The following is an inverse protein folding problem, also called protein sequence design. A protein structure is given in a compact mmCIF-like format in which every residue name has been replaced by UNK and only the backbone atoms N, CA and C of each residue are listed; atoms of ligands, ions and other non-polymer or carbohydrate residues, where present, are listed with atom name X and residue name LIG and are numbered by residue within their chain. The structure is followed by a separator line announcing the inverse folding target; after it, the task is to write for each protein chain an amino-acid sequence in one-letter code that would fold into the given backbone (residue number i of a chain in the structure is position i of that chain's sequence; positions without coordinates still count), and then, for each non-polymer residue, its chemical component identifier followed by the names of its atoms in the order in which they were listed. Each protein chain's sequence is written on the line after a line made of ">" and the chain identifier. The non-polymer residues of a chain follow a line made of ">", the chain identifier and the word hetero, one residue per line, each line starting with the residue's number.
data_IF_036446314037
#
_entry.id   IF_036446314037
#
_cell.length_a   1.000
_cell.length_b   1.000
_cell.length_c   1.000
_cell.angle_alpha   90.00
_cell.angle_beta   90.00
_cell.angle_gamma   90.00
#
_symmetry.space_group_name_H-M   'P 1'
#
loop_
_entity.id
_entity.type
_entity.pdbx_description
1 polymer ?
#
# COMPACT_ATOMS: atom_id res chain seq x y z
N UNK A 1 14.92 27.68 -11.80
CA UNK A 1 14.03 28.86 -11.35
C UNK A 1 12.34 28.36 -11.62
N UNK A 2 11.59 28.57 -10.66
CA UNK A 2 10.38 28.18 -10.82
C UNK A 2 9.28 29.21 -11.35
N UNK A 3 8.78 29.33 -12.19
CA UNK A 3 7.97 30.69 -12.33
C UNK A 3 6.34 29.73 -12.37
N UNK A 4 6.05 31.17 -11.48
CA UNK A 4 4.37 31.06 -10.57
C UNK A 4 3.70 31.52 -11.96
N UNK A 5 2.50 30.76 -12.30
CA UNK A 5 1.49 30.95 -13.20
C UNK A 5 0.55 30.30 -12.29
N UNK A 6 -0.30 31.52 -12.52
CA UNK A 6 -1.72 31.58 -12.18
C UNK A 6 -2.24 31.00 -10.63
N UNK A 7 -3.06 31.44 -10.23
CA UNK A 7 -3.64 31.01 -8.58
C UNK A 7 -4.98 30.51 -9.25
N UNK A 8 -4.79 29.15 -9.94
CA UNK A 8 -5.29 27.85 -9.69
C UNK A 8 -5.19 26.88 -8.59
N UNK A 9 -6.47 26.27 -7.84
CA UNK A 9 -6.16 25.38 -6.73
C UNK A 9 -5.33 24.16 -7.63
N UNK A 10 -4.31 24.12 -7.26
CA UNK A 10 -4.23 22.92 -8.21
C UNK A 10 -4.00 21.84 -6.67
N UNK A 11 -5.57 21.29 -6.83
CA UNK A 11 -5.92 20.22 -5.59
C UNK A 11 -5.76 18.62 -6.76
N UNK A 12 -4.97 17.81 -5.77
CA UNK A 12 -4.69 16.59 -6.16
C UNK A 12 -6.22 16.08 -6.29
N UNK A 13 -6.93 15.51 -7.10
CA UNK A 13 -8.05 14.92 -7.23
C UNK A 13 -7.74 13.38 -7.42
N UNK A 14 -8.40 12.58 -6.35
CA UNK A 14 -8.39 11.41 -6.02
C UNK A 14 -9.35 10.85 -6.63
N UNK A 15 -9.18 9.50 -7.46
CA UNK A 15 -10.47 9.24 -7.90
C UNK A 15 -10.89 8.12 -7.03
N UNK A 16 -12.01 7.78 -6.28
CA UNK A 16 -12.12 6.09 -6.22
C UNK A 16 -13.51 5.65 -6.71
N UNK A 17 -12.73 4.26 -6.54
CA UNK A 17 -13.33 2.66 -7.46
C UNK A 17 -13.74 1.73 -6.60
N UNK A 18 -15.11 1.81 -6.58
CA UNK A 18 -15.86 1.10 -5.61
C UNK A 18 -15.81 -0.31 -6.29
N UNK A 19 -15.69 -1.51 -5.23
CA UNK A 19 -15.96 -3.06 -5.10
C UNK A 19 -14.82 -3.59 -6.02
N UNK A 20 -14.77 -4.72 -5.53
CA UNK A 20 -13.60 -5.85 -5.66
C UNK A 20 -13.51 -6.18 -7.17
N UNK A 21 -14.79 -5.92 -7.74
CA UNK A 21 -14.95 -6.15 -9.18
C UNK A 21 -14.51 -5.38 -10.21
N UNK A 22 -14.92 -4.17 -9.65
CA UNK A 22 -13.84 -3.38 -10.64
C UNK A 22 -12.61 -3.15 -10.52
N UNK A 23 -11.92 -3.34 -9.20
CA UNK A 23 -10.96 -2.97 -8.82
C UNK A 23 -10.02 -4.54 -9.48
N UNK A 24 -10.83 -5.54 -9.56
CA UNK A 24 -9.88 -6.28 -10.32
C UNK A 24 -10.20 -5.66 -11.96
N UNK A 25 -11.33 -5.08 -12.35
CA UNK A 25 -11.57 -5.25 -13.89
C UNK A 25 -9.87 -3.71 -14.09
N UNK A 26 -9.66 -3.13 -12.84
CA UNK A 26 -8.74 -1.96 -12.93
C UNK A 26 -6.87 -2.73 -13.26
N UNK A 27 -7.18 -3.45 -12.12
CA UNK A 27 -5.86 -4.38 -12.05
C UNK A 27 -5.68 -5.47 -13.10
N UNK A 28 -6.41 -5.60 -13.84
CA UNK A 28 -6.34 -6.83 -14.86
C UNK A 28 -6.48 -6.07 -16.34
N UNK A 29 -5.53 -5.03 -16.46
CA UNK A 29 -5.03 -4.23 -17.31
C UNK A 29 -6.21 -2.56 -17.43
N UNK A 30 -7.36 -2.72 -16.96
CA UNK A 30 -7.93 -1.39 -17.26
C UNK A 30 -7.53 -0.27 -16.75
N UNK A 31 -6.17 -0.32 -15.80
CA UNK A 31 -5.42 1.03 -15.81
C UNK A 31 -4.31 1.60 -16.74
N UNK A 32 -4.13 0.27 -17.75
CA UNK A 32 -3.38 0.30 -18.06
C UNK A 32 -4.31 1.27 -19.71
N UNK A 33 -5.29 0.98 -20.19
CA UNK A 33 -6.65 1.51 -21.02
C UNK A 33 -6.34 2.87 -20.42
N UNK A 34 -5.92 3.42 -19.63
CA UNK A 34 -6.58 4.71 -19.30
C UNK A 34 -5.43 5.89 -19.03
N UNK A 35 -4.06 4.88 -18.84
CA UNK A 35 -2.70 5.82 -19.27
C UNK A 35 -2.66 5.72 -20.90
N UNK A 36 -3.02 4.68 -21.69
CA UNK A 36 -2.62 5.06 -22.94
C UNK A 36 -3.95 6.06 -23.71
N UNK A 37 -4.82 5.88 -23.06
CA UNK A 37 -5.97 7.07 -23.41
C UNK A 37 -5.46 7.87 -23.22
N UNK A 38 -5.25 8.95 -21.96
CA UNK A 38 -5.21 9.70 -21.50
C UNK A 38 -3.78 10.36 -21.81
N UNK A 39 -2.99 9.16 -22.39
CA UNK A 39 -0.89 9.78 -22.37
C UNK A 39 -0.19 10.24 -21.04
N UNK A 40 -0.69 9.14 -19.66
CA UNK A 40 -0.16 9.18 -18.62
C UNK A 40 0.43 8.22 -18.47
N UNK A 41 2.03 8.61 -17.70
CA UNK A 41 2.61 7.65 -16.96
C UNK A 41 2.54 6.61 -15.40
N UNK A 42 3.00 6.06 -15.11
CA UNK A 42 3.14 5.74 -13.83
C UNK A 42 4.07 6.63 -13.34
N UNK A 43 4.10 6.49 -11.43
CA UNK A 43 5.04 7.67 -10.89
C UNK A 43 6.62 7.56 -11.44
N UNK A 44 6.88 8.93 -11.52
CA UNK A 44 8.25 8.87 -11.76
C UNK A 44 9.33 8.50 -10.82
N UNK A 45 10.31 8.51 -10.94
CA UNK A 45 11.12 8.21 -10.32
C UNK A 45 12.02 9.41 -9.10
N UNK A 46 11.51 10.77 -9.77
CA UNK A 46 12.00 11.79 -9.40
C UNK A 46 10.97 11.84 -8.43
N UNK A 47 9.80 11.79 -8.57
CA UNK A 47 8.38 11.57 -7.21
C UNK A 47 8.75 11.05 -6.14
N UNK A 48 9.01 9.69 -6.56
CA UNK A 48 9.47 8.94 -5.28
C UNK A 48 10.20 8.96 -4.55
N UNK A 49 11.34 9.75 -5.34
CA UNK A 49 12.93 10.34 -4.38
C UNK A 49 12.70 10.95 -3.38
N UNK A 50 11.74 12.55 -4.12
CA UNK A 50 11.35 13.47 -3.44
C UNK A 50 10.11 12.77 -2.60
N UNK A 51 9.34 12.16 -2.85
CA UNK A 51 8.60 11.40 -1.73
C UNK A 51 9.27 10.47 -0.17
N UNK A 52 10.22 9.95 -0.73
CA UNK A 52 10.94 8.90 -0.23
C UNK A 52 11.67 10.16 0.61
N UNK A 53 12.05 10.89 0.49
CA UNK A 53 13.16 12.11 0.92
C UNK A 53 12.57 12.64 2.29
N UNK A 54 10.86 13.07 1.78
CA UNK A 54 10.11 14.05 2.50
C UNK A 54 9.37 12.82 3.56
N UNK A 55 9.27 11.95 3.37
CA UNK A 55 8.39 11.04 4.15
C UNK A 55 9.05 10.00 4.62
N UNK A 56 9.88 9.85 4.27
CA UNK A 56 10.71 8.33 4.49
C UNK A 56 11.57 8.44 6.10
N UNK A 57 11.68 10.04 6.36
CA UNK A 57 12.35 10.28 7.64
C UNK A 57 11.17 9.82 9.25
N UNK A 58 9.72 9.82 8.56
CA UNK A 58 9.22 8.91 9.49
C UNK A 58 9.59 7.94 10.17
N UNK A 59 9.61 6.99 8.87
CA UNK A 59 9.68 5.29 9.27
C UNK A 59 11.05 5.18 10.00
N UNK A 60 11.36 3.91 11.09
CA UNK A 60 12.13 3.47 11.25
C UNK A 60 13.03 3.09 9.94
N UNK A 61 14.43 3.31 10.53
CA UNK A 61 15.08 2.56 9.73
C UNK A 61 15.43 1.42 9.65
N UNK A 62 15.37 0.27 8.62
CA UNK A 62 15.57 -0.75 8.24
C UNK A 62 14.16 -1.44 8.50
N UNK A 63 12.98 -1.06 9.07
CA UNK A 63 11.59 -1.90 9.02
C UNK A 63 11.13 -1.46 7.89
N UNK A 64 11.00 -0.45 7.22
CA UNK A 64 10.55 -0.12 5.78
C UNK A 64 11.31 0.48 4.76
N UNK A 65 11.27 -0.07 4.19
CA UNK A 65 11.40 0.08 2.84
C UNK A 65 10.66 0.84 2.02
N UNK A 66 10.64 2.38 2.17
CA UNK A 66 9.66 2.87 1.91
C UNK A 66 9.72 3.37 0.81
N UNK A 67 10.77 3.41 0.01
CA UNK A 67 10.92 3.98 -1.58
C UNK A 67 10.36 2.41 -2.19
N UNK A 68 10.56 1.28 -1.86
CA UNK A 68 10.42 0.01 -2.59
C UNK A 68 8.29 0.28 -2.14
N UNK A 69 7.93 0.49 -1.13
CA UNK A 69 6.38 0.59 -0.81
C UNK A 69 6.20 1.94 -2.22
N UNK A 70 6.57 2.98 -2.30
CA UNK A 70 5.94 3.53 -3.50
C UNK A 70 6.47 3.12 -4.64
N UNK A 71 7.47 2.49 -5.33
CA UNK A 71 7.30 1.88 -6.39
C UNK A 71 6.34 0.91 -6.79
N UNK A 72 5.51 0.27 -5.90
CA UNK A 72 4.51 -0.37 -5.52
C UNK A 72 3.02 -0.21 -5.99
N UNK A 73 3.16 1.68 -5.91
CA UNK A 73 1.82 2.17 -5.64
C UNK A 73 1.57 2.28 -7.19
N UNK A 74 1.10 0.74 -8.10
CA UNK A 74 0.29 0.93 -9.67
C UNK A 74 -0.43 1.59 -9.59
N UNK A 75 -1.50 1.86 -8.95
CA UNK A 75 -2.80 2.71 -9.09
C UNK A 75 -2.43 4.55 -9.71
N UNK A 76 -1.26 4.82 -9.31
CA UNK A 76 -1.11 6.23 -9.53
C UNK A 76 -0.85 6.58 -10.48
N UNK A 77 -1.20 7.72 -10.91
CA UNK A 77 -1.25 8.22 -12.48
C UNK A 77 -0.27 9.44 -12.07
N UNK A 78 1.03 9.75 -13.47
CA UNK A 78 1.49 11.03 -13.43
C UNK A 78 1.11 12.27 -14.02
N UNK A 79 0.19 13.18 -13.48
CA UNK A 79 -0.63 13.69 -14.54
C UNK A 79 0.16 14.97 -15.51
N UNK A 80 1.48 15.56 -14.64
CA UNK A 80 2.38 16.22 -14.94
C UNK A 80 3.68 16.48 -13.88
N UNK A 81 4.26 17.49 -14.20
CA UNK A 81 5.64 17.16 -13.19
C UNK A 81 5.17 17.70 -11.74
N UNK A 82 5.51 16.56 -10.95
CA UNK A 82 5.44 16.97 -9.36
C UNK A 82 3.36 16.69 -9.30
N UNK A 83 2.91 16.22 -10.41
CA UNK A 83 1.55 16.71 -9.78
C UNK A 83 0.78 14.78 -10.10
N UNK A 84 0.64 14.04 -9.09
CA UNK A 84 0.05 12.79 -8.80
C UNK A 84 -1.18 12.29 -8.31
N UNK A 85 -1.99 11.46 -9.27
CA UNK A 85 -2.89 10.90 -8.73
C UNK A 85 -3.51 9.68 -8.34
N UNK A 86 -3.69 9.60 -7.45
CA UNK A 86 -4.17 8.17 -6.92
C UNK A 86 -5.45 7.57 -6.97
N UNK A 87 -5.36 6.64 -7.92
CA UNK A 87 -6.98 5.73 -8.18
C UNK A 87 -7.03 5.04 -6.62
N UNK A 88 -8.05 5.57 -5.82
CA UNK A 88 -8.13 4.39 -4.70
C UNK A 88 -9.69 3.33 -4.51
N UNK A 89 -9.34 2.26 -3.75
CA UNK A 89 -10.37 1.31 -3.72
C UNK A 89 -11.18 1.39 -2.59
N UNK A 90 -12.58 1.09 -2.67
CA UNK A 90 -13.31 0.87 -2.09
C UNK A 90 -14.05 -0.25 -1.63
N UNK A 91 -14.34 -0.81 -0.69
CA UNK A 91 -15.21 -1.62 -1.05
C UNK A 91 -16.75 -1.34 -0.84
N UNK A 92 -17.41 -2.24 -1.32
CA UNK A 92 -19.17 -1.76 -1.54
C UNK A 92 -19.27 -2.61 -0.16
N UNK A 93 -20.49 -1.99 0.70
CA UNK A 93 -21.22 -2.25 1.96
C UNK A 93 -20.74 -3.70 2.19
N UNK A 94 -21.36 -4.49 0.76
CA UNK A 94 -21.43 -6.50 1.15
C UNK A 94 -20.49 -6.99 1.38
N UNK A 95 -18.85 -6.26 1.00
CA UNK A 95 -17.75 -6.88 0.91
C UNK A 95 -16.89 -5.96 1.75
N UNK A 96 -17.24 -5.29 2.76
CA UNK A 96 -16.53 -4.78 4.18
C UNK A 96 -15.92 -6.01 4.64
N UNK A 97 -14.25 -6.33 4.98
CA UNK A 97 -14.09 -7.54 5.90
C UNK A 97 -14.72 -7.38 7.51
N UNK A 98 -15.31 -7.86 7.89
CA UNK A 98 -15.30 -8.03 9.63
C UNK A 98 -13.83 -7.81 10.58
N UNK A 99 -14.40 -6.50 11.63
CA UNK A 99 -13.13 -6.09 12.02
C UNK A 99 -12.39 -7.06 12.32
N UNK A 100 -10.91 -6.80 11.65
CA UNK A 100 -9.61 -7.74 11.79
C UNK A 100 -9.07 -7.65 13.01
N UNK A 101 -9.66 -6.66 13.56
CA UNK A 101 -8.78 -6.20 15.27
C UNK A 101 -9.62 -6.84 16.36
N UNK A 102 -9.59 -8.04 16.38
CA UNK A 102 -10.79 -8.25 17.55
C UNK A 102 -10.21 -8.36 18.58
N UNK A 103 -8.61 -9.01 18.88
CA UNK A 103 -7.92 -9.70 20.15
C UNK A 103 -6.91 -8.48 20.57
N UNK A 104 -6.61 -8.21 22.14
CA UNK A 104 -5.45 -7.70 22.24
C UNK A 104 -4.01 -8.11 21.90
N UNK A 105 -3.51 -6.79 21.61
CA UNK A 105 -2.32 -6.94 21.53
C UNK A 105 -1.44 -7.88 22.27
N UNK A 106 -0.71 -8.74 21.92
CA UNK A 106 0.40 -9.93 23.04
C UNK A 106 1.85 -9.14 23.24
N UNK A 107 2.58 -9.20 22.04
CA UNK A 107 3.63 -8.87 21.62
C UNK A 107 4.13 -8.03 19.91
N UNK A 108 5.09 -7.51 20.22
CA UNK A 108 5.85 -6.92 19.44
C UNK A 108 7.11 -8.13 18.46
N UNK A 109 6.76 -8.77 17.31
CA UNK A 109 7.05 -9.37 16.20
C UNK A 109 7.40 -9.04 15.07
N UNK A 110 8.38 -9.37 14.82
CA UNK A 110 9.45 -9.50 13.26
C UNK A 110 9.09 -11.24 12.55
N UNK A 111 8.38 -11.10 11.97
CA UNK A 111 8.14 -12.28 10.86
C UNK A 111 8.30 -12.24 9.58
N UNK A 112 9.82 -13.19 9.14
CA UNK A 112 9.72 -13.51 7.55
C UNK A 112 8.64 -14.35 6.77
N UNK A 113 8.56 -14.46 5.94
CA UNK A 113 7.66 -15.11 4.82
C UNK A 113 7.44 -14.13 3.81
N UNK A 114 6.81 -15.69 2.66
CA UNK A 114 6.10 -15.21 1.47
C UNK A 114 4.56 -14.62 1.61
N UNK A 115 4.35 -13.49 0.78
CA UNK A 115 2.91 -13.56 0.72
C UNK A 115 1.91 -13.72 0.17
N UNK A 116 0.99 -14.30 0.11
CA UNK A 116 0.05 -15.48 -0.12
C UNK A 116 -1.34 -14.77 -0.81
N UNK A 117 -1.75 -13.53 -0.27
CA UNK A 117 -2.48 -12.88 -0.71
C UNK A 117 -2.83 -11.26 -0.45
N UNK A 118 -2.84 -10.94 -1.74
CA UNK A 118 -2.26 -9.49 -1.60
C UNK A 118 -3.75 -8.59 -2.61
N UNK A 119 -4.64 -9.23 -2.54
CA UNK A 119 -5.90 -8.35 -3.01
C UNK A 119 -6.37 -7.48 -2.37
N UNK A 120 -6.43 -7.42 -1.29
CA UNK A 120 -7.35 -6.39 -0.12
C UNK A 120 -6.08 -5.28 0.33
N UNK A 121 -4.78 -5.76 -0.15
CA UNK A 121 -3.80 -4.29 0.37
C UNK A 121 -3.99 -2.96 -0.22
N UNK A 122 -5.07 -3.13 -1.19
CA UNK A 122 -5.56 -2.10 -2.06
C UNK A 122 -6.56 -1.30 -1.95
N UNK A 123 -7.20 -1.51 -0.32
CA UNK A 123 -8.27 -1.37 0.33
C UNK A 123 -8.21 -1.18 1.76
N UNK A 124 -9.05 -0.24 1.96
CA UNK A 124 -9.16 -0.06 4.17
C UNK A 124 -9.94 -0.81 4.79
N UNK A 125 -9.98 -1.62 5.73
CA UNK A 125 -8.88 -2.11 6.04
C UNK A 125 -7.78 -2.05 5.13
N UNK A 126 -6.29 -2.40 5.05
CA UNK A 126 -5.41 -2.96 4.32
C UNK A 126 -4.91 -3.94 4.75
N UNK A 127 -5.24 -5.36 3.85
CA UNK A 127 -4.64 -6.65 4.43
C UNK A 127 -3.83 -7.77 3.28
N UNK A 128 -3.05 -8.11 4.04
CA UNK A 128 -2.47 -9.22 2.58
C UNK A 128 -2.36 -10.25 3.51
N UNK A 129 -1.56 -11.52 3.62
CA UNK A 129 -1.47 -12.83 4.16
C UNK A 129 -0.19 -13.33 3.81
N UNK A 130 0.50 -13.45 5.13
CA UNK A 130 1.92 -14.12 4.48
C UNK A 130 1.91 -15.61 5.19
N UNK A 131 2.39 -15.98 4.31
CA UNK A 131 3.25 -17.47 4.99
C UNK A 131 4.91 -17.79 5.42
N UNK A 132 4.92 -18.10 6.76
CA UNK A 132 6.44 -17.91 7.44
C UNK A 132 7.04 -19.63 6.98
N UNK A 133 8.16 -19.47 7.65
CA UNK A 133 8.74 -20.85 7.69
C UNK A 133 8.18 -21.44 8.23
N UNK A 134 7.81 -22.69 8.49
CA UNK A 134 7.09 -23.74 8.80
C UNK A 134 5.36 -23.52 8.55
N UNK A 135 5.19 -23.37 7.51
CA UNK A 135 3.63 -23.47 6.82
C UNK A 135 2.46 -22.87 7.83
N UNK A 136 2.95 -21.72 8.66
CA UNK A 136 1.94 -20.71 9.67
C UNK A 136 1.99 -19.39 8.41
N UNK A 137 0.37 -19.17 8.63
CA UNK A 137 0.12 -18.37 7.81
C UNK A 137 -0.54 -16.89 8.63
N UNK A 138 -0.15 -15.64 8.25
CA UNK A 138 -0.70 -14.46 9.36
C UNK A 138 -1.02 -13.82 8.27
N UNK A 139 -2.08 -13.34 9.17
CA UNK A 139 -2.70 -11.95 8.37
C UNK A 139 -2.01 -11.13 8.68
N UNK A 140 -2.02 -9.98 8.05
CA UNK A 140 -1.33 -8.58 8.57
C UNK A 140 -2.46 -7.84 8.27
N UNK A 141 -2.55 -6.45 9.06
CA UNK A 141 -3.49 -5.99 8.90
C UNK A 141 -3.27 -4.46 9.20
N UNK A 142 -3.50 -3.05 8.02
CA UNK A 142 -3.33 -2.02 8.85
C UNK A 142 -3.75 -1.15 7.98
N UNK A 143 -4.09 0.23 9.05
CA UNK A 143 -4.74 1.52 8.45
C UNK A 143 -3.64 2.66 7.78
N UNK A 144 -2.75 2.29 7.81
CA UNK A 144 -1.63 3.09 7.63
C UNK A 144 -1.08 3.80 5.88
N UNK A 145 -1.91 4.81 5.59
CA UNK A 145 -1.58 5.17 4.11
C UNK A 145 -0.69 4.92 3.22
N UNK A 146 0.62 4.85 3.67
CA UNK A 146 1.99 4.61 3.50
C UNK A 146 2.04 2.98 3.24
N UNK A 147 1.40 2.21 3.48
CA UNK A 147 0.92 0.53 2.94
C UNK A 147 0.68 0.51 1.83
N UNK A 148 -0.22 1.40 1.06
CA UNK A 148 -1.48 1.46 0.27
C UNK A 148 -0.78 0.48 -1.19
N UNK A 149 -0.90 -0.87 -1.66
CA UNK A 149 -0.34 -1.95 -2.45
C UNK A 149 1.04 -2.20 -2.03
N UNK A 150 1.36 -1.88 -0.83
CA UNK A 150 2.73 -2.12 -0.55
C UNK A 150 3.13 -3.60 -1.16
N UNK A 151 2.64 -4.83 -0.81
CA UNK A 151 3.05 -5.81 -1.49
C UNK A 151 2.10 -6.20 -3.01
N UNK A 152 2.87 -7.29 -2.98
CA UNK A 152 2.17 -8.47 -4.01
C UNK A 152 2.35 -9.81 -4.03
N UNK A 153 1.91 -10.72 -4.25
CA UNK A 153 1.56 -12.16 -4.55
C UNK A 153 2.82 -12.65 -4.50
N UNK A 154 3.23 -13.31 -4.06
CA UNK A 154 4.49 -14.02 -4.13
C UNK A 154 6.22 -13.36 -3.43
N UNK A 155 6.17 -12.01 -2.94
CA UNK A 155 6.95 -10.73 -2.61
C UNK A 155 7.38 -11.95 -1.22
N UNK A 156 8.91 -11.77 -1.38
CA UNK A 156 9.41 -12.13 0.36
C UNK A 156 9.51 -10.70 1.22
N UNK A 157 8.66 -10.92 2.35
CA UNK A 157 8.62 -10.10 3.36
C UNK A 157 9.64 -10.41 4.68
N UNK A 158 9.90 -9.28 5.44
CA UNK A 158 9.73 -9.38 6.69
C UNK A 158 8.79 -8.58 7.34
N UNK A 159 8.19 -8.58 8.10
CA UNK A 159 6.72 -7.71 8.46
C UNK A 159 7.37 -7.56 9.77
N UNK A 160 7.40 -6.27 10.56
CA UNK A 160 7.80 -5.91 11.89
C UNK A 160 6.20 -5.48 12.22
N UNK A 161 5.60 -5.91 13.49
CA UNK A 161 4.42 -5.41 13.68
C UNK A 161 3.85 -5.67 15.13
N UNK A 162 2.73 -6.12 15.40
CA UNK A 162 2.21 -6.27 16.95
C UNK A 162 1.24 -7.52 16.80
N UNK A 163 1.82 -8.54 16.84
CA UNK A 163 1.40 -9.76 17.27
C UNK A 163 -0.16 -10.00 18.26
N UNK A 164 -1.46 -10.53 17.61
CA UNK A 164 -1.97 -10.12 18.71
C UNK A 164 -2.32 -11.27 19.46
N UNK A 165 -3.58 -11.98 20.21
CA UNK A 165 -3.55 -12.96 21.00
C UNK A 165 -3.93 -14.49 20.12
N UNK A 166 -4.63 -14.25 19.22
CA UNK A 166 -5.09 -15.36 18.57
C UNK A 166 -4.11 -15.91 17.66
N UNK A 167 -2.69 -15.02 17.65
CA UNK A 167 -1.48 -15.52 17.30
C UNK A 167 -1.27 -15.57 15.93
N UNK A 168 -2.40 -15.14 14.90
CA UNK A 168 -2.24 -15.37 13.46
C UNK A 168 -2.87 -14.28 12.68
N UNK A 169 -2.95 -12.86 13.82
CA UNK A 169 -3.04 -11.71 13.13
C UNK A 169 -1.73 -10.88 13.59
N UNK A 170 -1.24 -9.87 12.87
CA UNK A 170 -0.08 -8.94 13.17
C UNK A 170 -0.60 -7.78 12.46
N UNK A 171 -0.79 -6.51 13.39
CA UNK A 171 -1.22 -5.16 13.05
C UNK A 171 0.45 -4.22 12.97
N UNK A 172 0.21 -3.06 11.81
CA UNK A 172 0.99 -2.27 11.75
C UNK A 172 0.03 -0.74 11.69
N UNK A 173 0.53 -0.57 13.05
CA UNK A 173 -0.36 0.90 13.66
C UNK A 173 0.48 1.72 14.10
N UNK A 174 1.46 2.12 13.97
CA UNK A 174 2.18 3.12 13.62
C UNK A 174 4.05 2.68 13.22
N UNK A 175 5.07 4.20 13.35
CA UNK A 175 5.95 4.55 12.12
C UNK A 175 7.10 3.19 13.10
N UNK A 176 6.68 2.80 14.12
CA UNK A 176 7.95 1.89 14.65
C UNK A 176 7.21 0.36 14.05
N UNK A 177 6.75 0.14 13.14
CA UNK A 177 6.20 -1.18 12.31
C UNK A 177 6.35 -0.83 10.91
N UNK A 178 6.74 -2.33 10.39
CA UNK A 178 7.02 -1.97 9.00
C UNK A 178 6.39 -3.51 7.83
N UNK A 179 7.13 -2.77 6.73
CA UNK A 179 7.58 -4.22 5.98
C UNK A 179 8.61 -3.54 5.04
N UNK A 180 9.70 -4.84 5.00
CA UNK A 180 10.96 -4.89 4.33
C UNK A 180 10.34 -5.83 2.95
N UNK A 181 10.12 -5.52 1.96
CA UNK A 181 10.56 -6.37 0.99
C UNK A 181 12.00 -6.54 0.67
N UNK A 182 12.24 -8.11 0.66
CA UNK A 182 13.73 -8.48 -0.01
C UNK A 182 13.53 -9.13 -1.26
N UNK A 183 13.22 -9.43 -1.98
CA UNK A 183 13.30 -9.60 -3.21
C UNK A 183 12.82 -8.79 -4.17
#
# INVERSE_FOLDING_TARGET
>A
MAEKQNGGLIKDVDFLVYGLDNFRKFKNGGLQKIREKLNLGSISREHIEWHAKKYGKYFQPGLTNFSETLKRKWPALQIGPGILSTIRFVYNENEVPPDPVISPFMAKVSIRGRVAEAERVSFMPRIFEISSTGNRTFKVVTYFWAFYCAVKEGDEVEVTGNLHQDGNLITLDNYYSGIKILN
#
